data_IF_157734111395
#
_entry.id   IF_157734111395
#
_cell.length_a   1.000
_cell.length_b   1.000
_cell.length_c   1.000
_cell.angle_alpha   90.00
_cell.angle_beta   90.00
_cell.angle_gamma   90.00
#
_symmetry.space_group_name_H-M   'P 1'
#
loop_
_entity.id
_entity.type
_entity.pdbx_description
1 polymer ?
#
# COMPACT_ATOMS: atom_id res chain seq x y z
N UNK A 1 -50.38 13.65 43.61
CA UNK A 1 -50.64 14.01 42.01
C UNK A 1 -49.10 14.46 42.15
N UNK A 2 -48.48 12.98 40.95
CA UNK A 2 -47.36 12.62 40.45
C UNK A 2 -47.05 12.90 38.89
N UNK A 3 -46.33 13.70 38.67
CA UNK A 3 -46.67 13.77 37.07
C UNK A 3 -45.20 13.27 36.86
N UNK A 4 -45.59 12.08 35.58
CA UNK A 4 -44.53 11.16 34.90
C UNK A 4 -44.10 12.12 33.90
N UNK A 5 -42.78 12.63 33.76
CA UNK A 5 -42.21 13.25 32.67
C UNK A 5 -42.53 11.93 31.69
N UNK A 6 -42.63 11.87 30.16
CA UNK A 6 -41.98 10.76 29.77
C UNK A 6 -41.31 11.11 28.52
N UNK A 7 -40.14 11.21 28.76
CA UNK A 7 -38.94 11.34 27.80
C UNK A 7 -38.77 9.98 26.27
N UNK A 8 -39.44 10.92 25.48
CA UNK A 8 -39.43 10.15 24.09
C UNK A 8 -38.30 10.33 23.70
N UNK A 9 -37.04 9.36 23.60
CA UNK A 9 -36.08 9.52 23.16
C UNK A 9 -36.64 9.36 20.94
N UNK A 10 -36.06 10.44 20.34
CA UNK A 10 -36.74 10.23 18.95
C UNK A 10 -34.90 9.56 18.63
N UNK A 11 -35.16 8.15 18.70
CA UNK A 11 -33.75 7.94 17.49
C UNK A 11 -33.70 7.92 15.97
N UNK A 12 -32.92 9.11 15.66
CA UNK A 12 -32.46 9.18 14.14
C UNK A 12 -31.69 7.92 14.27
N UNK A 13 -32.40 6.88 13.44
CA UNK A 13 -32.10 5.88 12.18
C UNK A 13 -31.30 6.58 11.02
N UNK A 14 -30.40 7.10 11.08
CA UNK A 14 -29.69 7.52 9.72
C UNK A 14 -29.48 5.83 9.19
N UNK A 15 -30.40 5.65 8.18
CA UNK A 15 -30.14 4.34 7.18
C UNK A 15 -29.01 4.79 5.94
N UNK A 16 -27.94 4.43 6.01
CA UNK A 16 -27.21 4.25 5.35
C UNK A 16 -26.99 2.76 4.18
N UNK A 17 -28.07 3.55 3.58
CA UNK A 17 -28.18 2.08 2.35
C UNK A 17 -26.96 2.24 1.05
N UNK A 18 -26.25 1.34 1.82
CA UNK A 18 -24.91 1.47 0.49
C UNK A 18 -25.74 0.92 -0.27
N UNK A 19 -26.39 1.69 -1.56
CA UNK A 19 -26.61 0.91 -2.97
C UNK A 19 -25.16 -0.14 -3.26
N UNK A 20 -25.44 -0.97 -3.12
CA UNK A 20 -24.83 -1.89 -4.47
C UNK A 20 -24.96 -1.35 -5.69
N UNK A 21 -24.21 -0.41 -6.24
CA UNK A 21 -23.83 -0.29 -7.01
C UNK A 21 -23.25 -1.05 -7.84
N UNK A 22 -23.31 -2.02 -9.01
CA UNK A 22 -22.78 -2.83 -9.77
C UNK A 22 -21.40 -1.87 -10.41
N UNK A 23 -20.35 -2.46 -9.74
CA UNK A 23 -19.21 -1.87 -9.66
C UNK A 23 -18.64 -1.90 -11.45
N UNK A 24 -18.80 -0.42 -11.97
CA UNK A 24 -18.23 -0.79 -13.44
C UNK A 24 -17.05 -1.08 -13.47
N UNK A 25 -16.48 -2.05 -14.28
CA UNK A 25 -15.33 -1.88 -14.33
C UNK A 25 -15.01 -1.20 -15.81
N UNK A 26 -13.33 -1.26 -14.96
CA UNK A 26 -12.42 0.09 -15.25
C UNK A 26 -11.90 -0.20 -17.03
N UNK A 27 -12.25 0.44 -17.79
CA UNK A 27 -12.07 -0.04 -19.12
C UNK A 27 -10.45 -0.03 -19.30
N UNK A 28 -9.31 0.47 -18.83
CA UNK A 28 -8.01 -0.20 -18.79
C UNK A 28 -7.83 -1.27 -17.77
N UNK A 29 -7.78 -1.26 -16.32
CA UNK A 29 -7.49 -1.67 -15.35
C UNK A 29 -8.29 -3.01 -15.08
N UNK A 30 -7.74 -4.85 -15.21
CA UNK A 30 -8.30 -5.23 -14.91
C UNK A 30 -8.54 -5.54 -13.35
N UNK A 31 -7.85 -4.72 -12.48
CA UNK A 31 -8.18 -4.11 -11.01
C UNK A 31 -7.15 -3.43 -9.93
N UNK A 32 -7.12 -3.92 -8.97
CA UNK A 32 -6.61 -2.78 -8.24
C UNK A 32 -4.84 -3.20 -8.68
N UNK A 33 -3.93 -2.99 -7.25
CA UNK A 33 -2.74 -3.29 -7.36
C UNK A 33 -2.63 -4.96 -7.26
N UNK A 34 -1.76 -5.79 -8.14
CA UNK A 34 -1.88 -7.38 -7.71
C UNK A 34 -0.69 -7.74 -6.79
N UNK A 35 0.39 -7.31 -6.75
CA UNK A 35 1.46 -7.16 -5.84
C UNK A 35 2.41 -5.83 -5.77
N UNK A 36 3.03 -5.55 -4.38
CA UNK A 36 4.17 -4.66 -4.01
C UNK A 36 5.53 -5.20 -4.46
N UNK A 37 6.21 -4.73 -5.04
CA UNK A 37 7.46 -5.11 -5.13
C UNK A 37 8.42 -4.52 -4.04
N UNK A 38 9.44 -5.31 -3.27
CA UNK A 38 9.95 -4.79 -2.19
C UNK A 38 11.57 -5.00 -2.84
N UNK A 39 12.27 -3.99 -2.41
CA UNK A 39 14.13 -4.11 -2.31
C UNK A 39 14.17 -4.32 -1.18
N UNK A 40 15.27 -5.64 -1.02
CA UNK A 40 15.76 -6.43 0.21
C UNK A 40 17.05 -6.43 0.25
N UNK A 41 17.70 -6.59 1.23
CA UNK A 41 19.01 -6.80 1.80
C UNK A 41 19.69 -8.20 2.25
N UNK A 42 18.28 -8.74 2.63
CA UNK A 42 18.54 -10.29 2.94
C UNK A 42 17.40 -11.00 2.74
N UNK A 43 17.16 -11.61 1.34
CA UNK A 43 15.58 -12.20 1.03
C UNK A 43 15.33 -13.51 2.03
N UNK A 44 16.32 -14.16 2.32
CA UNK A 44 15.92 -15.55 3.31
C UNK A 44 15.35 -14.90 4.47
N UNK A 45 15.76 -13.59 5.24
CA UNK A 45 15.47 -13.43 6.27
C UNK A 45 13.63 -12.88 6.03
N UNK A 46 13.43 -12.53 4.90
CA UNK A 46 12.61 -12.22 4.47
C UNK A 46 11.56 -12.74 4.68
N UNK A 47 11.71 -14.64 3.29
CA UNK A 47 10.99 -15.30 3.61
C UNK A 47 10.87 -15.90 4.76
N UNK A 48 11.85 -15.91 5.46
CA UNK A 48 11.70 -16.86 6.81
C UNK A 48 10.66 -15.89 7.85
N UNK A 49 10.54 -14.60 7.96
CA UNK A 49 9.59 -13.72 8.56
C UNK A 49 8.33 -13.87 8.06
N UNK A 50 8.01 -13.59 6.15
CA UNK A 50 6.20 -14.14 5.99
C UNK A 50 5.70 -15.15 6.08
N UNK A 51 6.70 -16.64 6.46
CA UNK A 51 6.30 -17.44 6.04
C UNK A 51 5.73 -18.09 7.76
N UNK A 52 6.82 -17.71 8.77
CA UNK A 52 6.72 -17.90 10.20
C UNK A 52 5.91 -16.84 10.70
N UNK A 53 5.81 -15.63 10.25
CA UNK A 53 5.09 -14.84 11.21
C UNK A 53 3.70 -14.06 10.27
N UNK A 54 3.70 -14.22 9.15
CA UNK A 54 2.86 -13.75 8.47
C UNK A 54 2.09 -15.29 7.80
N UNK A 55 2.49 -16.13 7.92
CA UNK A 55 2.01 -17.90 7.45
C UNK A 55 1.69 -17.70 6.08
N UNK A 56 2.51 -16.99 5.67
CA UNK A 56 2.21 -17.23 3.99
C UNK A 56 3.09 -18.34 3.31
N UNK A 57 3.11 -18.52 2.06
CA UNK A 57 3.78 -19.29 1.36
C UNK A 57 4.61 -18.59 -0.14
N UNK A 58 5.29 -19.68 -0.74
CA UNK A 58 6.62 -19.15 -1.62
C UNK A 58 5.38 -19.48 -3.25
N UNK A 59 5.22 -18.10 -3.71
CA UNK A 59 4.75 -18.83 -4.89
C UNK A 59 5.19 -18.98 -6.25
N UNK A 60 6.53 -18.16 -6.06
CA UNK A 60 7.58 -18.51 -7.26
C UNK A 60 9.00 -17.98 -6.90
N UNK A 61 9.95 -18.45 -7.38
CA UNK A 61 11.23 -18.10 -7.55
C UNK A 61 12.33 -17.89 -7.90
N UNK A 62 12.83 -17.25 -8.08
CA UNK A 62 13.82 -17.34 -9.41
C UNK A 62 14.87 -16.12 -9.96
N UNK A 63 15.84 -15.87 -10.70
CA UNK A 63 16.60 -14.49 -10.88
C UNK A 63 15.43 -13.39 -11.67
N UNK A 64 15.91 -12.36 -11.25
CA UNK A 64 15.11 -11.21 -12.45
C UNK A 64 15.46 -11.44 -13.81
N UNK A 65 14.66 -10.90 -14.50
CA UNK A 65 14.65 -10.99 -15.98
C UNK A 65 16.56 -9.29 -16.20
N UNK A 66 17.12 -10.16 -16.79
CA UNK A 66 18.15 -9.29 -17.78
C UNK A 66 17.37 -7.95 -18.42
N UNK A 67 16.55 -7.97 -19.06
CA UNK A 67 15.76 -6.94 -19.51
C UNK A 67 14.92 -5.75 -18.61
N UNK A 68 14.24 -6.48 -17.50
CA UNK A 68 14.18 -5.73 -16.32
C UNK A 68 15.68 -4.77 -15.75
N UNK A 69 16.57 -5.40 -15.47
CA UNK A 69 17.61 -4.76 -15.02
C UNK A 69 17.98 -4.00 -15.80
N UNK A 70 17.62 -3.66 -17.19
CA UNK A 70 18.07 -2.94 -18.03
C UNK A 70 16.91 -1.54 -18.00
N UNK A 71 15.59 -1.99 -18.32
CA UNK A 71 14.96 -1.10 -18.03
C UNK A 71 14.55 -0.54 -16.65
N UNK A 72 15.20 -1.41 -15.65
CA UNK A 72 15.44 0.01 -14.63
C UNK A 72 16.90 0.76 -14.26
N UNK A 73 17.26 1.17 -15.67
CA UNK A 73 18.50 1.70 -15.62
C UNK A 73 19.52 1.12 -14.87
N UNK A 74 19.81 0.17 -14.55
CA UNK A 74 20.99 -0.84 -13.63
C UNK A 74 22.07 -0.91 -14.17
N UNK A 75 23.29 -1.27 -13.70
CA UNK A 75 24.58 -1.83 -14.43
C UNK A 75 24.17 -3.17 -14.84
N UNK A 76 25.16 -3.11 -16.26
CA UNK A 76 24.71 -4.89 -16.90
C UNK A 76 25.20 -5.70 -16.31
N UNK A 77 25.98 -5.27 -15.48
CA UNK A 77 26.46 -6.44 -14.31
C UNK A 77 25.50 -6.84 -13.42
N UNK A 78 24.88 -6.00 -12.78
CA UNK A 78 23.62 -6.27 -11.97
C UNK A 78 22.95 -7.93 -11.74
N UNK A 79 22.52 -8.32 -11.10
CA UNK A 79 22.43 -9.41 -10.77
C UNK A 79 21.12 -9.20 -10.12
N UNK A 80 19.96 -10.11 -9.89
CA UNK A 80 19.21 -9.91 -8.64
C UNK A 80 18.38 -11.45 -8.67
N UNK A 81 17.89 -11.68 -7.28
CA UNK A 81 16.94 -12.50 -7.10
C UNK A 81 15.55 -12.23 -6.21
N UNK A 82 14.48 -13.25 -7.34
CA UNK A 82 13.22 -12.51 -6.62
C UNK A 82 12.70 -14.07 -5.85
N UNK A 83 11.62 -13.44 -4.89
CA UNK A 83 10.91 -14.39 -4.66
C UNK A 83 9.34 -14.11 -4.31
N UNK A 84 8.22 -14.34 -5.04
CA UNK A 84 7.05 -14.29 -4.46
C UNK A 84 5.93 -14.87 -3.43
N UNK A 85 5.81 -13.75 -2.44
CA UNK A 85 5.09 -14.47 -1.58
C UNK A 85 3.23 -14.36 -1.72
N UNK A 86 2.62 -14.89 -0.86
CA UNK A 86 1.36 -14.59 -0.61
C UNK A 86 0.39 -15.42 0.41
N UNK A 87 -0.44 -14.92 0.69
CA UNK A 87 -1.50 -15.75 1.57
C UNK A 87 -2.13 -17.20 0.46
N UNK A 88 -1.64 -18.38 1.31
CA UNK A 88 -2.29 -19.58 0.49
C UNK A 88 -4.19 -18.92 -0.15
N UNK A 89 -3.90 -19.96 -1.25
CA UNK A 89 -6.05 -19.69 -1.82
C UNK A 89 -6.03 -18.15 -2.28
N UNK A 90 -4.97 -17.38 -2.14
CA UNK A 90 -5.13 -15.82 -2.66
C UNK A 90 -4.83 -15.73 -4.49
N UNK A 91 -5.40 -14.53 -5.03
CA UNK A 91 -4.93 -14.88 -6.41
C UNK A 91 -4.39 -13.11 -6.35
N UNK A 92 -4.24 -12.41 -5.27
CA UNK A 92 -3.59 -10.67 -5.93
C UNK A 92 -3.38 -10.52 -4.20
N UNK A 93 -2.84 -9.44 -3.90
CA UNK A 93 -2.15 -8.47 -3.11
C UNK A 93 -0.70 -10.13 -2.34
N UNK A 94 -0.02 -10.08 -3.23
CA UNK A 94 1.40 -10.60 -3.48
C UNK A 94 2.69 -9.55 -3.05
N UNK A 95 3.34 -10.21 -2.09
CA UNK A 95 4.64 -9.48 -1.98
C UNK A 95 5.84 -10.35 -3.08
N UNK A 96 6.90 -9.13 -3.93
CA UNK A 96 7.91 -9.59 -4.59
C UNK A 96 8.77 -9.25 -3.87
N UNK A 97 9.80 -9.61 -3.45
CA UNK A 97 10.91 -9.53 -2.83
C UNK A 97 12.35 -9.50 -3.76
N UNK A 98 12.69 -8.62 -3.99
CA UNK A 98 14.14 -8.28 -4.64
C UNK A 98 14.91 -7.95 -3.88
N UNK A 99 16.18 -8.89 -4.14
CA UNK A 99 17.74 -8.42 -3.98
C UNK A 99 18.63 -8.31 -4.85
N UNK A 100 19.19 -7.34 -4.99
CA UNK A 100 19.97 -7.19 -6.24
C UNK A 100 21.27 -7.29 -5.36
N UNK A 101 22.29 -7.52 -6.62
CA UNK A 101 23.52 -8.39 -6.20
C UNK A 101 24.87 -7.23 -7.59
N UNK A 102 25.62 -6.73 -6.59
CA UNK A 102 26.70 -5.94 -7.21
C UNK A 102 26.33 -4.75 -7.80
N UNK A 103 25.44 -3.97 -6.71
CA UNK A 103 25.15 -2.45 -7.55
C UNK A 103 24.71 -1.77 -5.83
N UNK A 104 24.91 -0.79 -5.81
CA UNK A 104 25.18 0.19 -4.50
C UNK A 104 23.34 0.61 -4.54
N UNK A 105 23.25 0.07 -2.90
CA UNK A 105 21.94 0.64 -2.67
C UNK A 105 21.92 1.51 -1.22
N UNK A 106 20.74 2.14 -0.90
CA UNK A 106 20.45 2.65 0.08
C UNK A 106 18.74 2.39 0.74
N UNK A 107 18.62 3.05 1.89
CA UNK A 107 17.16 2.84 2.28
C UNK A 107 16.13 4.12 1.75
N UNK A 108 15.30 3.91 0.66
CA UNK A 108 14.71 4.56 0.17
C UNK A 108 14.06 5.92 1.40
N UNK A 109 13.26 5.59 2.17
CA UNK A 109 13.20 5.76 3.63
C UNK A 109 13.56 5.81 4.72
N UNK A 110 15.06 6.10 4.73
CA UNK A 110 15.90 5.81 5.87
C UNK A 110 15.68 6.75 7.18
N UNK A 111 15.30 6.07 8.02
CA UNK A 111 15.04 6.77 9.65
C UNK A 111 13.58 7.85 9.05
N UNK A 112 12.64 7.73 8.44
CA UNK A 112 11.76 8.57 7.72
C UNK A 112 10.80 8.82 9.17
N UNK A 113 10.10 9.95 9.13
CA UNK A 113 8.74 10.44 10.07
C UNK A 113 7.74 10.27 9.37
N UNK A 114 6.20 9.59 9.53
CA UNK A 114 4.69 9.16 9.21
C UNK A 114 4.79 10.25 7.99
N UNK A 115 4.93 12.00 8.11
CA UNK A 115 4.66 12.99 7.17
C UNK A 115 5.92 13.10 6.25
N UNK A 116 6.92 12.51 6.45
CA UNK A 116 8.29 12.47 5.34
C UNK A 116 7.31 12.26 4.08
N UNK A 117 7.83 12.84 2.76
CA UNK A 117 6.79 12.94 1.60
C UNK A 117 7.60 11.81 0.44
N UNK A 118 7.36 11.06 -0.08
CA UNK A 118 8.35 10.52 -1.63
C UNK A 118 8.07 8.92 -1.17
N UNK A 119 8.32 8.29 -2.35
CA UNK A 119 8.30 6.83 -2.32
C UNK A 119 6.88 6.35 -1.87
N UNK A 120 6.30 4.92 -1.42
CA UNK A 120 5.60 3.75 -0.78
C UNK A 120 5.57 4.47 0.68
N UNK A 121 4.69 4.74 1.31
CA UNK A 121 5.11 4.53 3.02
C UNK A 121 4.85 3.47 3.40
N UNK A 122 3.80 2.82 3.43
CA UNK A 122 3.60 1.55 3.96
C UNK A 122 2.64 0.83 2.74
N UNK A 123 2.23 -0.29 3.22
CA UNK A 123 1.38 -1.35 2.88
C UNK A 123 0.68 -2.10 4.07
N UNK A 124 -0.68 -2.33 3.74
CA UNK A 124 -2.14 -2.58 4.24
C UNK A 124 -2.10 -3.91 4.71
N UNK A 125 -2.13 -4.42 6.15
CA UNK A 125 -2.17 -5.94 6.51
C UNK A 125 -3.12 -5.84 6.96
N UNK A 126 -4.51 -6.62 6.99
CA UNK A 126 -6.05 -7.31 8.11
C UNK A 126 -4.67 -8.63 8.73
N UNK A 127 -4.57 -8.31 10.47
CA UNK A 127 -4.88 -9.29 11.67
C UNK A 127 -5.93 -9.75 12.08
N UNK A 128 -5.68 -10.88 12.44
CA UNK A 128 -6.94 -11.72 13.70
C UNK A 128 -6.45 -11.03 15.52
N UNK A 129 -5.26 -10.60 15.71
CA UNK A 129 -5.12 -10.08 16.78
C UNK A 129 -3.66 -9.95 16.67
N UNK A 130 -3.80 -8.49 17.46
CA UNK A 130 -2.62 -7.22 17.21
C UNK A 130 -1.58 -7.43 18.26
N UNK A 131 -2.39 -7.72 19.41
CA UNK A 131 -1.27 -8.59 20.80
C UNK A 131 -0.78 -9.65 20.29
N UNK A 132 -1.27 -10.71 19.38
CA UNK A 132 0.01 -11.70 19.16
C UNK A 132 0.96 -11.42 18.03
N UNK A 133 0.71 -10.49 16.85
CA UNK A 133 1.64 -9.93 16.21
C UNK A 133 2.41 -8.93 16.49
N UNK A 134 2.14 -8.05 17.32
CA UNK A 134 2.59 -7.07 18.15
C UNK A 134 3.94 -7.68 18.82
N UNK A 135 4.16 -8.72 19.55
CA UNK A 135 5.13 -9.67 20.19
C UNK A 135 6.07 -10.62 19.38
N UNK A 136 5.45 -11.18 18.27
CA UNK A 136 5.97 -11.55 17.56
C UNK A 136 7.12 -10.89 16.62
N UNK A 137 6.26 -10.19 16.44
CA UNK A 137 7.05 -8.73 15.21
C UNK A 137 8.21 -8.65 15.77
N UNK A 138 7.93 -8.22 17.09
CA UNK A 138 9.15 -7.43 17.92
C UNK A 138 10.53 -8.31 17.97
N UNK A 139 10.37 -9.49 18.20
CA UNK A 139 11.38 -10.79 18.08
C UNK A 139 12.55 -11.11 17.02
N UNK A 140 11.46 -10.20 15.62
CA UNK A 140 12.38 -10.17 14.31
C UNK A 140 12.47 -8.38 13.90
N UNK A 141 13.19 -7.79 14.95
CA UNK A 141 13.29 -6.09 15.46
C UNK A 141 12.11 -5.05 14.71
N UNK A 142 11.04 -5.59 14.44
CA UNK A 142 10.53 -4.30 13.94
C UNK A 142 9.71 -3.85 15.17
N UNK A 143 9.77 -2.40 15.14
CA UNK A 143 9.56 -1.20 15.86
C UNK A 143 9.16 -0.52 15.48
N UNK A 144 8.02 0.71 16.22
CA UNK A 144 7.18 1.43 15.87
C UNK A 144 7.55 3.12 16.48
N UNK A 145 7.09 4.15 16.29
CA UNK A 145 7.18 5.07 17.19
C UNK A 145 5.84 5.03 18.11
N UNK A 146 4.91 4.46 18.18
CA UNK A 146 3.88 3.86 19.30
C UNK A 146 3.34 2.43 19.34
N UNK A 147 3.06 1.91 20.42
CA UNK A 147 2.19 0.76 20.26
C UNK A 147 1.19 1.00 20.07
N UNK A 148 0.11 -0.65 19.08
CA UNK A 148 -0.88 -0.62 19.09
C UNK A 148 -1.88 0.27 19.29
N UNK A 149 -2.47 1.33 18.57
CA UNK A 149 -3.34 2.22 19.12
C UNK A 149 -4.95 1.83 19.14
N UNK A 150 -5.85 1.65 19.43
CA UNK A 150 -7.23 1.80 19.32
C UNK A 150 -7.83 2.70 19.30
N UNK A 151 -9.14 3.11 18.04
CA UNK A 151 -9.73 4.44 17.10
C UNK A 151 -10.79 3.89 16.67
N UNK A 152 -11.59 4.74 16.41
CA UNK A 152 -12.76 5.10 15.34
C UNK A 152 -12.38 5.59 14.02
N UNK A 153 -12.45 4.58 13.09
CA UNK A 153 -12.50 5.33 11.83
C UNK A 153 -13.49 5.19 10.73
N UNK A 154 -14.99 6.25 10.83
CA UNK A 154 -15.94 6.30 10.18
C UNK A 154 -16.76 5.10 11.37
N UNK A 155 -17.40 4.29 10.66
CA UNK A 155 -18.32 3.16 11.33
C UNK A 155 -17.30 2.25 12.36
N UNK A 156 -16.54 2.36 11.73
CA UNK A 156 -15.01 1.01 12.12
C UNK A 156 -14.72 1.01 13.66
N UNK A 157 -14.15 0.14 14.82
CA UNK A 157 -13.50 0.05 15.49
C UNK A 157 -12.17 -0.69 15.18
N UNK A 158 -10.93 0.37 15.10
CA UNK A 158 -9.69 -0.86 14.58
C UNK A 158 -8.28 -0.92 15.48
N UNK A 159 -7.87 -1.58 15.89
CA UNK A 159 -6.63 -1.76 16.80
C UNK A 159 -5.87 -1.56 15.25
N UNK A 160 -4.71 -0.55 15.37
CA UNK A 160 -3.68 -0.33 14.23
C UNK A 160 -2.49 -0.34 14.71
N UNK A 161 -1.03 -0.36 14.40
CA UNK A 161 0.74 -0.58 14.56
C UNK A 161 0.85 -0.65 13.54
N UNK A 162 2.21 0.48 13.07
CA UNK A 162 2.81 0.73 12.06
C UNK A 162 4.14 0.97 12.37
N UNK A 163 4.30 -0.80 12.42
CA UNK A 163 6.07 -0.90 12.37
C UNK A 163 6.66 -0.89 11.47
N UNK A 164 8.11 -0.17 11.59
CA UNK A 164 9.32 -0.77 10.48
C UNK A 164 10.10 -1.81 10.98
N UNK A 165 10.37 -3.00 9.78
CA UNK A 165 11.38 -3.60 9.91
C UNK A 165 12.60 -3.25 8.90
N UNK A 166 13.20 -4.45 9.03
CA UNK A 166 13.92 -4.50 8.12
C UNK A 166 14.48 -3.34 6.47
N UNK A 167 15.22 -2.75 6.27
CA UNK A 167 15.30 -2.42 4.89
C UNK A 167 14.38 -0.99 5.11
N UNK A 168 13.84 -0.62 6.09
CA UNK A 168 13.02 0.89 6.47
C UNK A 168 11.61 0.50 5.87
N UNK A 169 11.37 -1.00 5.52
CA UNK A 169 9.64 -1.44 4.97
C UNK A 169 8.96 -0.95 6.24
N UNK A 170 7.72 -0.72 6.02
CA UNK A 170 6.51 -0.25 7.25
C UNK A 170 5.04 -0.90 6.91
N UNK A 171 4.95 -1.41 7.80
CA UNK A 171 3.50 -1.70 7.23
C UNK A 171 2.62 -1.42 8.61
N UNK A 172 1.32 -1.43 7.70
CA UNK A 172 -0.33 -1.02 8.50
C UNK A 172 -1.02 -2.02 8.64
N UNK A 173 -0.69 -1.99 10.35
CA UNK A 173 -1.34 -3.83 10.73
C UNK A 173 -2.81 -2.81 11.29
N UNK A 174 -3.74 -3.85 10.67
CA UNK A 174 -4.81 -3.36 11.51
C UNK A 174 -6.16 -4.56 12.01
N UNK A 175 -6.33 -4.59 12.73
CA UNK A 175 -7.40 -5.51 13.68
C UNK A 175 -8.22 -5.20 13.54
N UNK A 176 -9.89 -5.62 13.05
CA UNK A 176 -11.20 -5.07 12.69
C UNK A 176 -11.21 -5.30 14.37
N UNK A 177 -11.68 -4.65 14.88
CA UNK A 177 -12.36 -4.63 16.78
C UNK A 177 -13.89 -4.83 16.73
N UNK A 178 -15.02 -3.82 15.39
CA UNK A 178 -16.19 -4.20 15.52
C UNK A 178 -16.55 -3.05 14.16
N UNK A 179 -17.41 -3.49 13.45
CA UNK A 179 -18.49 -5.11 13.48
C UNK A 179 -17.18 -5.56 13.31
N UNK A 180 -17.25 -7.25 13.51
CA UNK A 180 -16.54 -8.31 13.02
C UNK A 180 -16.06 -7.81 11.46
N UNK A 181 -14.64 -8.42 11.37
CA UNK A 181 -14.64 -8.64 10.06
C UNK A 181 -14.88 -9.69 9.03
N UNK A 182 -15.39 -9.19 8.05
CA UNK A 182 -15.90 -10.65 6.95
C UNK A 182 -15.47 -10.16 5.39
N UNK A 183 -15.52 -10.96 4.45
CA UNK A 183 -15.09 -11.14 3.23
C UNK A 183 -13.90 -11.73 3.58
N UNK A 184 -12.75 -12.38 4.31
CA UNK A 184 -11.68 -12.48 4.41
C UNK A 184 -11.15 -13.96 4.86
N UNK A 185 -12.04 -14.77 3.89
CA UNK A 185 -11.60 -16.39 3.75
C UNK A 185 -10.38 -17.25 4.25
N UNK A 186 -9.36 -16.00 3.66
CA UNK A 186 -7.75 -16.85 3.65
C UNK A 186 -7.12 -16.39 4.36
N UNK A 187 -7.43 -15.72 5.86
CA UNK A 187 -6.95 -14.94 6.65
C UNK A 187 -6.62 -15.85 7.73
N UNK A 188 -5.62 -16.18 8.18
CA UNK A 188 -5.03 -16.73 9.00
C UNK A 188 -4.23 -16.29 10.27
N UNK A 189 -3.17 -15.52 9.76
CA UNK A 189 -2.14 -14.81 10.92
C UNK A 189 -1.98 -13.50 10.31
N UNK A 190 -1.67 -12.91 9.04
CA UNK A 190 -1.87 -11.47 8.45
C UNK A 190 -2.61 -12.32 7.14
N UNK A 191 -3.43 -10.94 6.54
CA UNK A 191 -4.11 -10.87 5.50
C UNK A 191 -2.93 -11.13 3.98
N UNK A 192 -3.75 -11.20 2.95
CA UNK A 192 -3.31 -10.62 2.07
C UNK A 192 -3.04 -9.10 1.52
N UNK A 193 -1.55 -8.57 1.10
CA UNK A 193 -2.01 -6.76 0.89
C UNK A 193 -3.58 -6.42 0.45
N UNK A 194 -4.01 -5.13 0.95
CA UNK A 194 -5.45 -4.69 0.05
C UNK A 194 -4.56 -3.37 -0.27
N UNK A 195 -3.65 -2.62 0.28
CA UNK A 195 -3.98 -0.95 0.38
C UNK A 195 -2.61 -0.72 0.53
N UNK A 196 -2.29 0.12 -0.09
CA UNK A 196 -0.94 0.82 0.26
C UNK A 196 -0.95 2.64 0.33
N UNK A 197 -0.28 2.63 0.87
CA UNK A 197 0.05 4.57 1.12
C UNK A 197 0.85 5.12 0.83
N UNK A 198 0.69 6.07 0.27
CA UNK A 198 1.91 7.44 -0.15
C UNK A 198 1.55 8.35 0.30
N UNK A 199 2.52 9.15 1.02
CA UNK A 199 2.52 10.38 1.40
C UNK A 199 2.96 11.53 1.13
N UNK A 200 2.25 12.41 0.11
CA UNK A 200 2.70 13.43 -0.95
C UNK A 200 2.65 14.38 -0.27
N UNK A 201 3.58 15.45 -1.14
CA UNK A 201 3.66 16.68 -0.88
C UNK A 201 2.62 17.68 -1.20
N UNK A 202 2.33 17.39 -2.16
CA UNK A 202 0.77 17.85 -2.98
C UNK A 202 -0.46 16.94 -2.95
N UNK A 203 -1.70 17.07 -2.37
CA UNK A 203 -2.51 16.34 -2.27
C UNK A 203 -3.09 16.33 -3.74
N UNK A 204 -3.33 18.09 -4.33
CA UNK A 204 -4.47 17.80 -5.27
C UNK A 204 -3.39 17.52 -6.80
N UNK A 205 -2.33 17.68 -6.53
CA UNK A 205 -1.22 17.04 -7.88
C UNK A 205 -1.48 15.58 -7.81
N UNK A 206 -1.85 14.94 -6.54
CA UNK A 206 -1.33 13.11 -6.44
C UNK A 206 -3.35 12.70 -6.84
N UNK A 207 -4.43 13.46 -6.63
CA UNK A 207 -5.96 13.43 -7.10
C UNK A 207 -5.56 13.54 -8.75
N UNK A 208 -5.05 14.71 -9.11
CA UNK A 208 -4.94 15.02 -10.48
C UNK A 208 -4.38 13.47 -11.34
N UNK A 209 -3.43 12.91 -10.51
CA UNK A 209 -2.68 11.93 -11.51
C UNK A 209 -3.33 10.61 -10.98
N UNK A 210 -3.81 10.42 -9.55
CA UNK A 210 -4.90 8.71 -10.02
C UNK A 210 -6.40 9.28 -10.51
N UNK A 211 -7.22 10.12 -9.68
CA UNK A 211 -8.39 10.54 -10.29
C UNK A 211 -8.53 10.80 -11.58
N UNK A 212 -7.62 12.18 -12.65
CA UNK A 212 -7.94 12.65 -13.43
C UNK A 212 -7.44 11.98 -14.75
N UNK A 213 -6.18 11.64 -14.16
CA UNK A 213 -5.41 10.94 -15.48
C UNK A 213 -5.67 9.62 -15.50
N UNK A 214 -5.53 8.54 -14.40
CA UNK A 214 -5.72 7.42 -14.56
C UNK A 214 -6.60 6.63 -14.42
N UNK A 215 -8.07 7.72 -14.32
CA UNK A 215 -9.75 7.25 -14.04
C UNK A 215 -9.62 6.48 -12.59
N UNK A 216 -8.99 6.57 -11.46
CA UNK A 216 -9.32 5.59 -10.22
C UNK A 216 -10.45 6.30 -9.69
N UNK A 217 -11.61 5.75 -9.04
CA UNK A 217 -12.73 6.28 -8.21
C UNK A 217 -12.43 6.38 -6.52
N UNK A 218 -13.01 7.10 -6.29
CA UNK A 218 -12.50 7.47 -4.66
C UNK A 218 -13.67 5.55 -3.93
N UNK A 219 -13.07 5.17 -3.17
CA UNK A 219 -13.50 4.54 -2.19
C UNK A 219 -13.66 4.96 -0.98
N UNK A 220 -12.82 5.85 -0.63
CA UNK A 220 -13.07 6.45 1.31
C UNK A 220 -12.18 7.90 0.99
N UNK A 221 -12.70 9.19 1.56
CA UNK A 221 -12.15 10.17 2.25
C UNK A 221 -12.34 10.40 3.48
N UNK A 222 -10.75 11.53 3.69
CA UNK A 222 -11.07 11.56 5.01
C UNK A 222 -10.39 12.65 5.73
N UNK A 223 -10.59 14.33 6.28
CA UNK A 223 -10.10 15.61 5.97
C UNK A 223 -10.32 15.84 7.67
N UNK A 224 -9.17 15.58 8.57
CA UNK A 224 -8.81 16.80 9.69
C UNK A 224 -7.98 16.31 10.75
N UNK A 225 -7.71 16.81 11.88
CA UNK A 225 -6.87 16.30 12.61
C UNK A 225 -7.99 15.50 13.56
N UNK A 226 -7.25 15.06 15.03
CA UNK A 226 -7.41 14.11 16.04
C UNK A 226 -8.71 15.09 16.58
N UNK A 227 -9.63 14.17 17.03
CA UNK A 227 -10.39 14.64 17.93
C UNK A 227 -10.14 15.06 19.70
N UNK A 228 -8.98 14.53 20.04
CA UNK A 228 -8.64 14.64 21.21
C UNK A 228 -6.67 14.12 20.98
N UNK A 229 -6.71 14.75 21.90
CA UNK A 229 -4.73 14.35 21.72
C UNK A 229 -4.42 13.30 22.71
N UNK A 230 -3.29 12.88 22.17
CA UNK A 230 -2.94 11.63 23.09
C UNK A 230 -2.34 10.32 21.68
N UNK A 231 -2.52 9.49 22.30
CA UNK A 231 -1.90 8.46 21.46
C UNK A 231 -2.01 8.00 20.19
N UNK A 232 -1.52 8.34 18.88
CA UNK A 232 -1.73 7.95 17.36
C UNK A 232 -0.55 6.89 17.36
N UNK A 233 -0.93 6.17 16.05
CA UNK A 233 -0.23 5.43 15.21
C UNK A 233 0.97 5.85 14.32
N UNK A 234 0.71 7.17 13.97
CA UNK A 234 1.52 7.99 12.84
C UNK A 234 2.87 8.54 13.77
N UNK A 235 2.99 8.42 14.73
CA UNK A 235 4.14 9.02 16.40
C UNK A 235 4.18 10.40 16.27
N UNK A 236 3.00 11.52 15.63
CA UNK A 236 3.09 12.76 16.15
C UNK A 236 2.70 12.97 17.57
N UNK A 237 3.62 14.13 17.51
CA UNK A 237 3.35 14.47 19.43
C UNK A 237 2.08 14.17 19.75
N UNK A 238 1.53 13.92 21.04
CA UNK A 238 0.55 13.50 21.36
C UNK A 238 -0.30 15.66 21.26
N UNK A 239 0.55 16.12 22.19
CA UNK A 239 -0.08 17.93 22.21
C UNK A 239 -0.36 18.41 20.52
N UNK A 240 -0.22 17.77 19.50
CA UNK A 240 -0.04 18.24 17.54
C UNK A 240 -0.94 17.56 17.30
N UNK A 241 -1.91 16.40 17.85
CA UNK A 241 -2.75 15.30 17.09
C UNK A 241 -3.99 15.94 16.41
N UNK A 242 -4.45 16.88 17.50
CA UNK A 242 -5.59 18.05 17.23
C UNK A 242 -5.34 19.49 16.21
N UNK A 243 -3.92 19.28 16.06
CA UNK A 243 -3.27 20.55 15.42
C UNK A 243 -3.07 20.60 13.99
N UNK A 244 -2.69 18.98 13.55
CA UNK A 244 -2.12 18.88 12.37
C UNK A 244 -3.37 18.07 11.53
N UNK A 245 -3.92 18.90 10.70
CA UNK A 245 -4.80 18.43 9.54
C UNK A 245 -4.22 16.81 8.70
N UNK A 246 -4.74 16.21 8.10
CA UNK A 246 -4.21 14.74 7.33
C UNK A 246 -5.60 15.12 6.67
N UNK A 247 -4.95 14.88 5.15
CA UNK A 247 -6.00 14.69 4.03
C UNK A 247 -5.72 13.25 3.40
N UNK A 248 -6.69 12.41 3.09
CA UNK A 248 -6.62 10.86 3.06
C UNK A 248 -7.66 10.93 2.19
N UNK A 249 -7.26 10.33 0.96
CA UNK A 249 -7.89 9.17 -0.28
C UNK A 249 -7.68 7.67 -0.23
N UNK A 250 -8.74 7.15 -0.52
CA UNK A 250 -8.54 5.62 -0.73
C UNK A 250 -9.04 5.72 -1.84
N UNK A 251 -8.00 5.45 -3.01
CA UNK A 251 -8.64 5.44 -4.55
C UNK A 251 -7.98 3.97 -5.16
N UNK A 252 -9.07 3.68 -6.04
CA UNK A 252 -9.07 2.35 -6.94
C UNK A 252 -9.58 2.40 -7.94
N UNK A 253 -9.33 1.37 -8.94
CA UNK A 253 -10.10 1.73 -10.65
C UNK A 253 -11.43 1.64 -11.07
N UNK A 254 -11.80 0.62 -9.59
CA UNK A 254 -13.43 0.97 -9.42
C UNK A 254 -14.11 1.12 -8.21
N UNK A 255 -13.17 1.95 -7.16
CA UNK A 255 -13.46 2.52 -6.22
C UNK A 255 -13.87 1.13 -5.00
N UNK A 256 -13.20 0.27 -4.65
CA UNK A 256 -13.21 -0.59 -3.99
C UNK A 256 -11.86 -0.87 -3.05
N UNK A 257 -12.13 -1.19 -2.03
CA UNK A 257 -10.68 -1.19 -0.97
C UNK A 257 -9.42 -1.97 -1.31
N UNK A 258 -9.80 -3.10 -1.85
CA UNK A 258 -8.91 -4.39 -2.23
C UNK A 258 -7.52 -3.97 -3.67
N UNK A 259 -6.68 -3.82 -3.03
CA UNK A 259 -6.19 -2.98 -4.16
C UNK A 259 -5.50 -1.62 -4.58
N UNK A 260 -6.23 -1.24 -3.44
CA UNK A 260 -6.46 0.40 -3.27
C UNK A 260 -4.89 1.08 -3.27
N UNK A 261 -4.80 2.90 -3.29
CA UNK A 261 -3.71 3.51 -3.41
C UNK A 261 -4.36 4.10 -2.51
N UNK A 262 -3.45 4.49 -1.07
CA UNK A 262 -3.82 5.54 -0.02
C UNK A 262 -3.20 6.57 -0.51
N UNK A 263 -3.70 8.20 -0.73
CA UNK A 263 -2.68 8.96 -0.78
C UNK A 263 -2.83 9.91 0.52
N UNK A 264 -1.77 10.29 1.17
CA UNK A 264 -1.80 11.06 2.57
C UNK A 264 -1.15 12.27 2.45
N UNK A 265 -2.08 13.72 2.86
CA UNK A 265 -1.05 14.55 3.13
C UNK A 265 -1.54 15.20 4.83
N UNK A 266 -0.13 15.80 4.91
CA UNK A 266 -0.28 16.35 6.28
C UNK A 266 0.01 18.22 6.55
N UNK A 267 -1.40 18.89 6.40
CA UNK A 267 -1.25 20.29 7.18
C UNK A 267 -0.54 20.29 8.34
N UNK A 268 0.62 22.05 8.06
CA UNK A 268 1.55 21.94 9.73
C UNK A 268 1.99 20.96 10.52
N UNK A 269 2.47 19.47 9.55
CA UNK A 269 3.89 19.27 9.30
C UNK A 269 4.61 18.74 8.37
N UNK A 270 5.96 19.28 8.36
CA UNK A 270 6.91 19.54 7.27
C UNK A 270 7.97 18.41 7.25
N UNK A 271 8.31 17.83 6.74
CA UNK A 271 8.91 16.42 6.46
C UNK A 271 9.64 16.52 5.90
N UNK A 272 10.64 15.37 4.88
CA UNK A 272 11.86 15.08 3.95
C UNK A 272 11.40 14.94 2.66
N UNK A 273 11.74 14.96 2.18
CA UNK A 273 11.35 14.26 0.60
C UNK A 273 12.26 13.26 0.19
N UNK A 274 11.73 12.24 -0.41
CA UNK A 274 12.55 10.88 -0.30
C UNK A 274 12.75 11.04 -1.65
N UNK A 275 11.47 11.21 -2.70
CA UNK A 275 11.20 11.11 -3.80
C UNK A 275 12.20 10.53 -4.94
N UNK A 276 13.71 11.51 -4.32
CA UNK A 276 14.31 10.79 -5.80
C UNK A 276 14.94 9.79 -5.38
N UNK A 277 15.09 9.23 -4.30
CA UNK A 277 15.39 7.83 -3.77
C UNK A 277 14.34 6.68 -4.06
N UNK A 278 13.02 6.58 -4.53
CA UNK A 278 11.99 5.59 -4.49
C UNK A 278 12.27 4.97 -6.18
N UNK A 279 13.56 4.32 -6.12
CA UNK A 279 13.80 3.86 -7.69
C UNK A 279 14.38 2.90 -7.21
N UNK A 280 14.55 1.78 -8.24
CA UNK A 280 15.56 0.42 -8.12
C UNK A 280 16.79 1.06 -8.10
N UNK A 281 18.11 0.28 -7.62
CA UNK A 281 18.11 -0.72 -6.75
C UNK A 281 17.59 -0.62 -5.39
N UNK A 282 17.06 0.67 -4.78
CA UNK A 282 16.87 1.44 -3.53
C UNK A 282 15.57 0.73 -2.60
N UNK A 283 16.54 0.30 -1.03
CA UNK A 283 15.64 -0.84 -0.26
C UNK A 283 14.75 0.08 0.44
N UNK A 284 13.42 -0.82 0.71
CA UNK A 284 11.98 -0.86 0.69
C UNK A 284 11.32 -0.59 -0.13
N UNK A 285 9.64 -0.54 -0.56
CA UNK A 285 9.05 -0.73 -0.85
C UNK A 285 9.04 0.06 -2.48
N UNK A 286 9.41 -0.35 -3.44
CA UNK A 286 9.63 -0.11 -4.56
C UNK A 286 8.86 0.61 -5.77
N UNK A 287 7.67 -0.40 -5.57
CA UNK A 287 6.72 -0.15 -6.75
C UNK A 287 5.54 -0.56 -6.66
N UNK A 288 4.19 -0.64 -7.05
CA UNK A 288 3.35 -1.48 -7.23
C UNK A 288 2.65 -1.62 -8.66
N UNK A 289 2.31 -2.77 -8.83
CA UNK A 289 2.24 -3.31 -10.01
C UNK A 289 0.36 -3.77 -10.26
N UNK A 290 0.05 -3.21 -11.78
CA UNK A 290 -1.53 -3.64 -11.73
C UNK A 290 -1.81 -4.35 -12.97
N UNK A 291 -2.55 -5.10 -12.73
CA UNK A 291 -2.77 -5.65 -13.91
C UNK A 291 -3.89 -4.67 -14.56
N UNK A 292 -3.36 -5.09 -16.53
CA UNK A 292 -4.16 -3.73 -17.12
C UNK A 292 -4.58 -5.13 -18.36
N UNK A 293 -5.85 -5.05 -18.92
CA UNK A 293 -6.73 -5.42 -20.07
C UNK A 293 -5.85 -5.47 -21.24
N UNK A 294 -4.69 -4.09 -21.55
CA UNK A 294 -4.34 -3.98 -23.29
C UNK A 294 -3.32 -3.05 -22.88
N UNK A 295 -1.76 -3.88 -22.71
CA UNK A 295 -0.59 -2.47 -22.54
C UNK A 295 -0.87 -1.49 -22.98
N UNK A 296 -1.37 -1.57 -24.38
CA UNK A 296 -1.04 -0.57 -25.42
C UNK A 296 -1.97 0.78 -24.88
N UNK A 297 -3.26 0.28 -24.71
CA UNK A 297 -4.25 1.59 -24.28
C UNK A 297 -3.47 2.37 -22.69
N UNK A 298 -2.95 1.64 -21.61
CA UNK A 298 -2.26 2.20 -20.78
C UNK A 298 -1.00 3.32 -21.25
N UNK A 299 -0.17 3.11 -21.81
CA UNK A 299 0.71 3.19 -23.04
C UNK A 299 0.14 4.69 -23.32
N UNK A 300 -1.03 4.56 -24.37
CA UNK A 300 -1.58 5.63 -25.13
C UNK A 300 -1.46 6.89 -24.56
N UNK A 301 -2.74 6.11 -23.02
CA UNK A 301 -3.45 7.13 -21.74
C UNK A 301 -1.91 7.88 -21.34
N UNK A 302 -0.75 7.12 -21.02
CA UNK A 302 0.07 8.01 -20.35
C UNK A 302 0.57 8.87 -21.17
N UNK A 303 0.93 8.82 -22.47
CA UNK A 303 1.31 9.99 -23.44
C UNK A 303 0.23 10.93 -23.34
N UNK A 304 -1.44 10.47 -24.08
CA UNK A 304 -1.78 11.70 -23.57
C UNK A 304 -2.15 12.87 -22.65
N UNK A 305 -2.23 12.16 -21.78
CA UNK A 305 -1.66 12.95 -20.55
C UNK A 305 -1.02 13.28 -19.91
N UNK A 306 0.24 13.30 -20.46
CA UNK A 306 2.26 13.34 -20.33
C UNK A 306 2.35 12.88 -18.66
N UNK A 307 1.77 11.48 -18.71
CA UNK A 307 2.42 10.83 -17.83
C UNK A 307 3.70 10.63 -18.20
N UNK A 308 4.77 11.08 -16.58
CA UNK A 308 6.26 10.28 -17.18
C UNK A 308 6.60 8.96 -17.22
N UNK A 309 6.45 8.43 -18.41
CA UNK A 309 7.23 6.91 -19.00
C UNK A 309 8.71 6.80 -18.53
N UNK A 310 8.61 5.56 -17.68
CA UNK A 310 9.85 5.54 -17.35
C UNK A 310 10.93 4.38 -18.24
N UNK A 311 9.98 3.49 -18.47
CA UNK A 311 9.92 2.50 -19.94
C UNK A 311 8.66 1.95 -20.64
N UNK A 312 8.98 2.20 -21.55
CA UNK A 312 7.50 1.64 -22.64
C UNK A 312 7.24 -0.13 -22.89
N UNK A 313 5.62 -0.19 -23.11
CA UNK A 313 5.62 -1.54 -23.00
C UNK A 313 7.00 -2.51 -23.96
N UNK A 314 7.26 -4.05 -22.94
CA UNK A 314 8.51 -4.79 -23.37
C UNK A 314 7.56 -6.10 -23.01
N UNK A 315 8.09 -7.07 -23.53
CA UNK A 315 7.86 -8.75 -23.10
C UNK A 315 8.66 -8.87 -22.45
N UNK A 316 8.73 -9.92 -21.37
CA UNK A 316 9.04 -10.05 -20.35
C UNK A 316 8.44 -11.56 -19.55
N UNK A 317 9.38 -12.64 -19.41
CA UNK A 317 8.65 -13.73 -18.64
C UNK A 317 9.41 -13.31 -17.11
N UNK A 318 7.79 -13.39 -16.86
CA UNK A 318 7.71 -12.50 -14.93
C UNK A 318 6.79 -13.84 -14.22
N UNK A 319 7.62 -14.82 -13.34
CA UNK A 319 6.67 -15.37 -12.65
C UNK A 319 6.21 -14.89 -11.82
N UNK A 320 4.86 -15.31 -11.21
CA UNK A 320 4.14 -16.74 -11.44
C UNK A 320 3.04 -16.02 -12.87
N UNK A 321 3.32 -14.98 -13.66
CA UNK A 321 2.49 -14.65 -14.60
C UNK A 321 2.86 -15.14 -15.84
N UNK A 322 3.95 -16.09 -16.14
CA UNK A 322 4.66 -15.96 -17.49
C UNK A 322 5.37 -14.96 -18.22
N UNK A 323 4.95 -15.26 -19.06
CA UNK A 323 5.36 -14.20 -20.32
C UNK A 323 4.12 -13.15 -20.46
N UNK A 324 5.20 -12.09 -20.23
CA UNK A 324 3.76 -11.02 -20.27
C UNK A 324 4.39 -9.26 -20.91
N UNK A 325 3.72 -8.70 -21.34
CA UNK A 325 4.09 -7.35 -21.81
C UNK A 325 4.17 -6.24 -20.26
N UNK A 326 5.04 -5.91 -19.93
CA UNK A 326 5.42 -4.97 -18.97
C UNK A 326 5.90 -3.44 -19.31
N UNK A 327 5.10 -2.38 -18.65
CA UNK A 327 5.78 -1.11 -18.30
C UNK A 327 5.60 -0.15 -16.98
N UNK A 328 6.30 0.79 -17.11
CA UNK A 328 6.57 1.35 -16.26
C UNK A 328 6.40 3.10 -15.75
N UNK A 329 5.61 3.76 -15.12
CA UNK A 329 5.34 5.11 -15.06
C UNK A 329 5.81 5.40 -13.73
N UNK A 330 6.06 7.39 -13.96
CA UNK A 330 6.42 7.29 -12.54
C UNK A 330 5.18 8.32 -12.14
N UNK A 331 4.92 7.93 -11.16
CA UNK A 331 3.53 8.97 -10.11
C UNK A 331 4.26 9.94 -9.22
N UNK A 332 3.46 10.13 -8.44
CA UNK A 332 3.53 11.52 -7.66
C UNK A 332 4.37 11.04 -6.50
N UNK A 333 5.44 11.96 -5.92
CA UNK A 333 6.33 11.84 -4.91
C UNK A 333 7.55 10.36 -5.58
N UNK A 334 7.64 10.21 -6.87
CA UNK A 334 8.87 9.72 -7.53
C UNK A 334 7.98 8.13 -7.26
N UNK A 335 6.94 7.67 -6.86
CA UNK A 335 6.65 6.56 -6.89
C UNK A 335 6.63 5.83 -8.43
N UNK A 336 6.99 4.17 -8.80
CA UNK A 336 6.95 3.70 -9.84
C UNK A 336 5.46 2.79 -9.70
N UNK A 337 5.11 2.87 -10.88
CA UNK A 337 3.81 2.33 -10.63
C UNK A 337 4.20 1.31 -12.03
N UNK A 338 3.95 0.07 -12.10
CA UNK A 338 4.33 -1.02 -13.54
C UNK A 338 2.77 -1.23 -13.97
N UNK A 339 2.66 -1.77 -14.76
CA UNK A 339 1.71 -2.60 -15.74
C UNK A 339 2.08 -3.82 -16.62
N UNK A 340 1.16 -4.12 -16.11
CA UNK A 340 1.37 -5.46 -16.99
C UNK A 340 -0.26 -6.43 -17.23
N UNK A 341 0.36 -6.68 -19.27
CA UNK A 341 -0.96 -7.34 -19.39
C UNK A 341 -0.62 -8.93 -19.37
N UNK A 342 -1.35 -9.80 -19.40
CA UNK A 342 -1.28 -11.16 -18.96
C UNK A 342 -1.48 -11.64 -20.39
N UNK A 343 -0.74 -12.45 -21.20
CA UNK A 343 -0.54 -12.81 -22.82
C UNK A 343 -1.89 -14.30 -22.56
N UNK A 344 -1.94 -14.99 -21.20
CA UNK A 344 -2.70 -16.21 -21.38
C UNK A 344 -3.55 -16.24 -21.66
#
# INVERSE_FOLDING_TARGET
MHLRFIFIIISFLFSFTIKANELEAHPIFAGGYQEAVFSVSDIEAQVKFYTEVAGWEILSEGNVSQRIITAYSLPKNTTAREVVMGNSGTKRGFIRLIEFVDVDQVQIRSSAQSWDTGGIFDVNFRVLSMQKKFKEMQEYDWQSASDPVEFSFGPFVVKEWLPRGPDGIVFAMIERVQPPLEGWPHLREMSRLFNATQVVADIEEAKDFYIDKLGFKLYLEHKGASSKEGPNVLGLPHNLTTKIDREVYILHPTGVNEGSVEILSFDGAVGRDFSALAVPPNLGILMLRFPVYDIDDIHQLSIEKNIEVIFPPMKVGLEPYGEIDLMAVKGPGGVWLEFYENND
#
